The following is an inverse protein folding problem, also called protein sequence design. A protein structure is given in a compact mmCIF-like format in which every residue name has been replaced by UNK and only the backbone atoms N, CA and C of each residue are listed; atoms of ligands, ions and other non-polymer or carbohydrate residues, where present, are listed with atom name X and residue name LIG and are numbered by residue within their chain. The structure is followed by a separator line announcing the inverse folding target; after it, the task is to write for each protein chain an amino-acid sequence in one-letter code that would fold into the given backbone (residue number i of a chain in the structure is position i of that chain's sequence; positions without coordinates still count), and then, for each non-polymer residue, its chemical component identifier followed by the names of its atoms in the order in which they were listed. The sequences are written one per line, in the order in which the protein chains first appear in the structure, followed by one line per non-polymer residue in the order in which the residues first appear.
data_IF_148204706017
#
_entry.id   IF_148204706017
#
_cell.length_a   1.000
_cell.length_b   1.000
_cell.length_c   1.000
_cell.angle_alpha   90.00
_cell.angle_beta   90.00
_cell.angle_gamma   90.00
#
_symmetry.space_group_name_H-M   'P 1'
#
loop_
_entity.id
_entity.type
_entity.pdbx_description
1 polymer ?
#
# COMPACT_ATOMS: atom_id res chain seq x y z
N UNK A 1 -17.26 -3.36 22.20
CA UNK A 1 -16.10 -4.44 21.47
C UNK A 1 -16.08 -4.80 20.47
N UNK A 2 -14.82 -4.71 19.84
CA UNK A 2 -14.82 -5.62 18.39
C UNK A 2 -13.76 -6.72 18.79
N UNK A 3 -14.88 -7.59 18.11
CA UNK A 3 -14.45 -9.09 18.87
C UNK A 3 -13.64 -9.38 17.60
N UNK A 4 -11.96 -9.58 17.60
CA UNK A 4 -10.91 -10.28 17.29
C UNK A 4 -10.55 -11.04 18.05
N UNK A 5 -10.17 -12.32 17.87
CA UNK A 5 -9.27 -13.92 18.27
C UNK A 5 -7.85 -13.54 17.50
N UNK A 6 -6.96 -13.58 18.14
CA UNK A 6 -5.91 -13.81 17.62
C UNK A 6 -5.45 -15.18 17.79
N UNK A 7 -4.59 -16.04 16.96
CA UNK A 7 -4.03 -17.37 17.54
C UNK A 7 -2.25 -16.94 16.69
N UNK A 8 -1.50 -17.62 17.21
CA UNK A 8 0.00 -18.47 16.67
C UNK A 8 0.23 -19.83 17.13
N UNK A 9 0.07 -20.22 15.66
CA UNK A 9 0.16 -21.71 15.42
C UNK A 9 1.34 -22.28 15.20
N UNK A 10 1.85 -23.12 16.33
CA UNK A 10 3.61 -24.03 16.18
C UNK A 10 3.82 -23.88 15.13
N UNK A 11 3.36 -23.51 13.84
CA UNK A 11 4.58 -23.02 12.98
C UNK A 11 4.56 -22.03 12.54
N UNK A 12 4.53 -21.16 13.89
CA UNK A 12 4.17 -19.32 13.47
C UNK A 12 4.14 -18.72 12.71
N UNK A 13 2.89 -18.79 12.12
CA UNK A 13 1.96 -18.86 11.29
C UNK A 13 0.88 -17.91 12.71
N UNK A 14 0.41 -16.39 11.98
CA UNK A 14 -0.51 -15.79 13.24
C UNK A 14 -1.72 -15.47 12.27
N UNK A 15 -2.71 -16.07 13.00
CA UNK A 15 -4.01 -15.87 12.51
C UNK A 15 -4.84 -14.77 13.54
N UNK A 16 -5.97 -14.21 12.51
CA UNK A 16 -6.63 -12.88 13.17
C UNK A 16 -7.81 -13.22 12.66
N UNK A 17 -9.08 -14.09 13.58
CA UNK A 17 -10.50 -14.29 13.55
C UNK A 17 -11.03 -12.92 13.47
N UNK A 18 -11.91 -12.44 12.78
CA UNK A 18 -12.83 -11.18 12.79
C UNK A 18 -14.19 -12.10 12.84
N UNK A 19 -14.78 -12.02 13.47
CA UNK A 19 -16.62 -12.28 12.85
C UNK A 19 -17.59 -11.47 12.41
N UNK A 20 -18.33 -11.61 11.71
CA UNK A 20 -18.95 -10.29 11.21
C UNK A 20 -20.15 -11.11 11.03
N UNK A 21 -21.35 -11.21 12.24
CA UNK A 21 -22.55 -11.92 12.27
C UNK A 21 -24.15 -11.81 11.11
N UNK A 22 -23.85 -10.70 10.67
CA UNK A 22 -24.46 -9.91 9.91
C UNK A 22 -24.33 -9.86 8.53
N UNK A 23 -22.93 -10.78 7.85
CA UNK A 23 -22.84 -10.67 6.59
C UNK A 23 -22.28 -12.75 6.30
N UNK A 24 -23.14 -12.93 5.28
CA UNK A 24 -22.61 -14.24 5.13
C UNK A 24 -21.32 -14.26 4.29
N UNK A 25 -20.64 -13.34 3.92
CA UNK A 25 -19.59 -13.26 3.27
C UNK A 25 -18.26 -13.19 4.18
N UNK A 26 -17.42 -14.38 3.86
CA UNK A 26 -15.77 -14.85 4.26
C UNK A 26 -14.78 -13.69 3.44
N UNK A 27 -13.93 -13.01 4.13
CA UNK A 27 -12.89 -12.62 3.03
C UNK A 27 -11.41 -13.33 3.94
N UNK A 28 -10.90 -13.89 2.96
CA UNK A 28 -9.43 -14.28 4.02
C UNK A 28 -7.85 -13.01 2.88
N UNK A 29 -7.42 -12.90 3.76
CA UNK A 29 -6.00 -12.32 3.35
C UNK A 29 -4.83 -12.78 3.55
N UNK A 30 -3.94 -13.50 3.00
CA UNK A 30 -2.46 -14.08 3.66
C UNK A 30 -1.57 -13.07 2.97
N UNK A 31 -0.88 -12.28 4.02
CA UNK A 31 -0.13 -11.66 3.74
C UNK A 31 1.44 -11.88 3.95
N UNK A 32 1.83 -11.80 3.16
CA UNK A 32 3.18 -12.53 3.28
C UNK A 32 4.12 -10.97 3.83
N UNK A 33 5.06 -10.99 4.68
CA UNK A 33 6.15 -10.15 5.32
C UNK A 33 7.23 -10.02 4.47
N UNK A 34 7.43 -9.44 2.94
CA UNK A 34 7.85 -9.43 2.13
C UNK A 34 7.03 -8.78 1.14
N UNK A 35 8.08 -7.58 0.25
CA UNK A 35 7.75 -6.49 -0.40
C UNK A 35 8.24 -6.00 -1.53
N UNK A 36 7.86 -5.84 -2.68
CA UNK A 36 9.13 -4.92 -3.93
C UNK A 36 10.21 -4.48 -3.22
N UNK A 37 10.09 -3.59 -2.04
CA UNK A 37 11.33 -3.46 -1.68
C UNK A 37 12.86 -3.87 -1.40
N UNK A 38 12.25 -4.97 -0.90
CA UNK A 38 13.11 -6.34 -0.53
C UNK A 38 13.34 -6.90 -1.82
N UNK A 39 13.35 -6.23 -2.93
CA UNK A 39 13.74 -7.23 -4.47
C UNK A 39 14.81 -6.58 -4.30
N UNK A 40 16.34 -7.05 -4.58
CA UNK A 40 17.66 -6.67 -5.51
C UNK A 40 17.09 -5.38 -6.58
N UNK A 41 18.09 -4.64 -6.54
CA UNK A 41 17.85 -3.22 -7.53
C UNK A 41 17.81 -3.72 -8.72
N UNK A 42 18.71 -4.85 -9.44
CA UNK A 42 18.82 -5.63 -10.58
C UNK A 42 17.61 -6.46 -10.98
N UNK A 43 16.94 -6.50 -10.09
CA UNK A 43 15.67 -7.59 -10.42
C UNK A 43 14.46 -6.71 -9.51
N UNK A 44 14.61 -5.71 -9.71
CA UNK A 44 12.93 -4.80 -9.27
C UNK A 44 11.97 -5.42 -10.45
N UNK A 45 10.68 -5.76 -9.38
CA UNK A 45 9.50 -6.28 -9.96
C UNK A 45 9.54 -7.89 -9.58
N UNK A 46 10.63 -8.46 -9.41
CA UNK A 46 10.47 -9.98 -8.79
C UNK A 46 9.58 -10.08 -8.08
N UNK A 47 9.42 -9.70 -6.77
CA UNK A 47 8.25 -9.62 -6.34
C UNK A 47 6.53 -9.48 -6.75
N UNK A 48 6.44 -8.34 -7.72
CA UNK A 48 5.30 -8.18 -8.42
C UNK A 48 5.00 -9.46 -9.06
N UNK A 49 5.84 -10.50 -10.32
CA UNK A 49 5.60 -11.24 -11.21
C UNK A 49 5.64 -12.16 -10.30
N UNK A 50 6.61 -12.64 -9.26
CA UNK A 50 6.01 -13.82 -8.59
C UNK A 50 4.55 -13.76 -7.80
N UNK A 51 4.36 -12.18 -7.32
CA UNK A 51 2.82 -12.47 -6.61
C UNK A 51 1.76 -13.16 -7.87
N UNK A 52 1.79 -12.50 -8.75
CA UNK A 52 0.77 -12.90 -9.82
C UNK A 52 0.99 -14.03 -10.61
N UNK A 53 2.13 -14.62 -9.80
CA UNK A 53 1.87 -16.25 -10.74
C UNK A 53 1.59 -17.58 -10.11
N UNK A 54 1.27 -16.75 -8.59
CA UNK A 54 1.01 -17.61 -7.13
C UNK A 54 -0.40 -18.34 -7.68
N UNK A 55 -1.47 -17.59 -8.49
CA UNK A 55 -2.77 -17.53 -9.05
C UNK A 55 -2.63 -18.28 -10.77
N UNK A 56 -1.58 -18.44 -11.26
CA UNK A 56 -1.06 -19.26 -12.37
C UNK A 56 -1.22 -20.48 -12.62
N UNK A 57 -1.73 -21.29 -11.68
CA UNK A 57 -1.45 -23.05 -11.65
C UNK A 57 -1.08 -22.93 -10.36
N UNK A 58 -1.37 -24.11 -9.65
CA UNK A 58 -0.35 -25.24 -8.79
C UNK A 58 0.00 -26.30 -9.20
N UNK A 59 0.53 -27.17 -8.30
CA UNK A 59 0.78 -28.84 -8.65
C UNK A 59 0.04 -29.50 -9.02
N UNK A 60 -1.63 -29.48 -8.27
CA UNK A 60 -2.92 -30.04 -8.35
C UNK A 60 -3.94 -29.21 -9.09
N UNK A 61 -3.84 -27.95 -9.53
CA UNK A 61 -4.54 -27.27 -10.52
C UNK A 61 -4.28 -26.61 -11.37
N UNK A 62 -4.99 -26.32 -12.90
CA UNK A 62 -4.45 -25.24 -13.94
C UNK A 62 -4.90 -23.74 -13.19
N UNK A 63 -4.95 -22.98 -13.76
CA UNK A 63 -5.39 -21.19 -13.39
C UNK A 63 -7.15 -21.53 -14.06
N UNK A 64 -7.71 -22.07 -14.61
CA UNK A 64 -9.28 -22.27 -15.16
C UNK A 64 -9.94 -22.93 -14.13
N UNK A 65 -8.76 -23.96 -13.60
CA UNK A 65 -9.52 -25.25 -12.83
C UNK A 65 -9.54 -24.16 -11.00
N UNK A 66 -8.66 -22.96 -10.82
CA UNK A 66 -8.53 -22.46 -9.61
C UNK A 66 -9.53 -21.70 -9.68
N UNK A 67 -9.78 -20.59 -10.88
CA UNK A 67 -10.97 -19.60 -11.15
C UNK A 67 -12.02 -20.78 -11.18
N UNK A 68 -12.52 -21.62 -11.74
CA UNK A 68 -13.49 -22.48 -11.89
C UNK A 68 -14.07 -23.03 -10.27
N UNK A 69 -13.36 -23.67 -9.56
CA UNK A 69 -13.35 -23.89 -8.15
C UNK A 69 -14.20 -22.82 -7.26
N UNK A 70 -13.48 -21.91 -7.51
CA UNK A 70 -13.95 -20.49 -6.73
C UNK A 70 -15.39 -19.95 -7.46
N UNK A 71 -15.35 -20.09 -8.72
CA UNK A 71 -16.66 -19.26 -9.16
C UNK A 71 -17.61 -20.05 -9.10
N UNK A 72 -17.32 -21.49 -8.77
CA UNK A 72 -18.86 -22.31 -8.45
C UNK A 72 -19.22 -22.12 -7.22
N UNK A 73 -18.67 -21.60 -6.15
CA UNK A 73 -19.06 -20.72 -4.85
C UNK A 73 -19.35 -19.44 -4.73
N UNK A 74 -19.09 -18.57 -5.86
CA UNK A 74 -19.66 -17.80 -5.61
C UNK A 74 -18.34 -16.96 -5.37
N UNK A 75 -17.03 -17.42 -5.23
CA UNK A 75 -15.78 -16.39 -4.58
C UNK A 75 -14.81 -16.42 -5.82
N UNK A 76 -13.88 -15.91 -5.42
CA UNK A 76 -12.41 -15.36 -6.28
C UNK A 76 -11.09 -15.52 -5.57
N UNK A 77 -10.13 -15.46 -6.00
CA UNK A 77 -9.35 -15.03 -5.42
C UNK A 77 -8.18 -13.79 -6.40
N UNK A 78 -7.67 -13.20 -5.61
CA UNK A 78 -6.55 -12.11 -5.67
C UNK A 78 -5.39 -12.44 -5.33
N UNK A 79 -4.31 -12.43 -6.29
CA UNK A 79 -2.67 -11.67 -5.71
C UNK A 79 -2.34 -10.31 -5.89
N UNK A 80 -1.68 -9.72 -4.92
CA UNK A 80 -1.05 -8.93 -4.73
C UNK A 80 0.18 -8.41 -3.98
N UNK A 81 1.18 -7.42 -4.59
CA UNK A 81 2.31 -6.87 -4.34
C UNK A 81 2.33 -5.05 -3.84
N UNK A 82 2.51 -4.98 -3.14
CA UNK A 82 2.94 -3.77 -2.65
C UNK A 82 4.40 -3.08 -2.32
N UNK A 83 4.58 -2.36 -1.94
CA UNK A 83 6.13 -2.27 -1.54
C UNK A 83 6.81 -2.88 -0.04
N UNK A 84 5.60 -3.31 0.89
CA UNK A 84 5.71 -3.81 2.28
C UNK A 84 5.65 -4.61 2.33
N UNK A 85 4.29 -5.51 1.66
CA UNK A 85 4.22 -6.34 1.80
C UNK A 85 3.41 -7.49 0.55
N UNK A 86 3.27 -8.66 0.25
CA UNK A 86 2.95 -8.99 -0.92
C UNK A 86 1.28 -10.13 -0.45
N UNK A 87 0.87 -11.06 -1.28
CA UNK A 87 0.07 -12.06 -1.06
C UNK A 87 -1.29 -12.25 -1.46
N UNK A 88 -2.17 -13.46 -1.15
CA UNK A 88 -3.28 -13.51 -1.65
C UNK A 88 -4.75 -13.17 -0.88
N UNK A 89 -5.47 -12.56 -1.43
CA UNK A 89 -7.07 -12.50 -0.85
C UNK A 89 -8.26 -13.06 -1.66
N UNK A 90 -8.88 -14.06 -0.81
CA UNK A 90 -9.82 -14.32 -0.99
C UNK A 90 -10.86 -14.30 -0.63
N UNK A 91 -12.26 -13.90 -1.25
CA UNK A 91 -13.35 -14.31 -0.52
C UNK A 91 -14.75 -14.83 -1.04
N UNK A 92 -15.82 -15.42 -0.16
CA UNK A 92 -16.92 -16.30 -0.36
C UNK A 92 -17.77 -16.41 0.11
N UNK A 93 -18.91 -16.96 -0.20
CA UNK A 93 -19.77 -17.38 0.89
C UNK A 93 -19.58 -17.98 1.92
N UNK A 94 -19.49 -18.06 3.66
CA UNK A 94 -19.36 -18.09 4.39
C UNK A 94 -19.54 -20.01 4.91
N UNK A 95 -20.13 -20.61 4.10
CA UNK A 95 -20.29 -21.87 4.28
C UNK A 95 -19.60 -22.27 3.35
N UNK A 96 -18.69 -22.12 2.15
CA UNK A 96 -17.65 -22.19 0.97
C UNK A 96 -15.89 -22.01 2.07
N UNK A 97 -16.37 -21.84 3.12
CA UNK A 97 -14.51 -21.17 3.77
C UNK A 97 -13.56 -22.32 3.41
N UNK A 98 -13.83 -23.68 3.61
CA UNK A 98 -12.86 -24.78 3.39
C UNK A 98 -12.33 -25.10 1.88
N UNK A 99 -13.28 -24.61 1.08
CA UNK A 99 -12.70 -24.88 -0.28
C UNK A 99 -12.13 -23.49 -0.76
N UNK A 100 -12.57 -21.97 -0.50
CA UNK A 100 -11.65 -20.93 -0.45
C UNK A 100 -10.33 -20.91 0.07
N UNK A 101 -10.52 -21.73 1.81
CA UNK A 101 -8.95 -22.11 1.80
C UNK A 101 -8.02 -22.95 1.48
N UNK A 102 -8.82 -24.24 1.35
CA UNK A 102 -8.01 -24.97 0.04
C UNK A 102 -7.00 -24.23 -0.99
N UNK A 103 -7.90 -23.60 -1.62
CA UNK A 103 -7.31 -22.72 -3.14
C UNK A 103 -5.96 -21.85 -2.34
N UNK A 104 -6.51 -21.32 -1.71
CA UNK A 104 -5.52 -19.97 -1.06
C UNK A 104 -4.23 -20.82 -0.71
N UNK A 105 -4.58 -21.97 0.10
CA UNK A 105 -3.24 -22.92 0.83
C UNK A 105 -2.61 -23.24 -1.02
N UNK A 106 -3.60 -23.46 -1.61
CA UNK A 106 -2.65 -24.33 -2.74
C UNK A 106 -1.68 -23.60 -3.55
N UNK A 107 -2.41 -22.62 -3.76
CA UNK A 107 -1.67 -20.91 -4.85
C UNK A 107 -0.91 -20.73 -3.70
N UNK A 108 -0.55 -20.37 -2.58
CA UNK A 108 0.60 -20.15 -1.58
C UNK A 108 1.72 -20.95 -1.43
N UNK A 109 1.84 -21.83 -1.36
CA UNK A 109 2.44 -22.94 -1.00
C UNK A 109 2.44 -24.12 -2.27
N UNK A 110 2.09 -24.03 -3.20
CA UNK A 110 2.40 -25.52 -4.03
C UNK A 110 2.09 -24.65 -5.88
N UNK A 111 1.91 -23.33 -6.23
CA UNK A 111 2.46 -23.03 -7.28
C UNK A 111 3.47 -23.30 -8.10
N UNK A 112 2.80 -23.46 -9.28
CA UNK A 112 3.73 -24.96 -10.36
C UNK A 112 4.46 -23.59 -11.08
N UNK A 113 4.86 -22.48 -11.08
CA UNK A 113 5.51 -21.84 -11.89
C UNK A 113 5.81 -22.25 -13.31
N UNK A 114 5.02 -22.43 -14.07
CA UNK A 114 5.13 -23.10 -15.25
C UNK A 114 6.26 -21.92 -16.19
N UNK A 115 6.93 -22.34 -17.13
CA UNK A 115 7.67 -21.05 -18.09
C UNK A 115 6.83 -20.47 -18.96
N UNK A 116 5.43 -21.61 -19.57
CA UNK A 116 4.41 -20.31 -20.24
C UNK A 116 3.91 -19.27 -19.56
N UNK A 117 3.14 -19.60 -17.97
CA UNK A 117 2.59 -18.39 -17.64
C UNK A 117 3.96 -17.66 -17.32
N UNK A 118 4.99 -18.12 -16.81
CA UNK A 118 5.81 -17.26 -16.65
C UNK A 118 6.25 -15.87 -17.68
N UNK A 119 6.24 -16.43 -18.84
CA UNK A 119 6.57 -15.38 -19.66
C UNK A 119 5.26 -14.85 -20.73
N UNK A 120 4.27 -15.22 -20.04
CA UNK A 120 3.32 -14.45 -20.45
C UNK A 120 2.62 -13.38 -19.30
N UNK A 121 2.89 -13.62 -18.57
CA UNK A 121 2.92 -12.58 -16.78
C UNK A 121 3.65 -11.51 -16.97
N UNK A 122 4.95 -11.78 -17.31
CA UNK A 122 6.28 -11.35 -17.31
C UNK A 122 5.74 -9.90 -18.88
N UNK A 123 5.53 -10.69 -19.77
CA UNK A 123 5.41 -9.50 -21.06
C UNK A 123 3.66 -8.99 -20.60
N UNK A 124 3.06 -8.89 -19.62
CA UNK A 124 1.84 -8.25 -19.36
C UNK A 124 2.27 -7.26 -18.64
N UNK A 125 3.14 -7.56 -17.66
CA UNK A 125 3.51 -6.64 -16.70
C UNK A 125 4.36 -5.55 -17.33
N UNK A 126 5.36 -5.93 -18.43
CA UNK A 126 5.76 -4.92 -19.36
C UNK A 126 4.87 -3.92 -20.05
N UNK A 127 4.02 -4.85 -20.70
CA UNK A 127 2.99 -3.92 -21.31
C UNK A 127 2.12 -2.69 -20.64
N UNK A 128 1.63 -3.34 -19.14
CA UNK A 128 1.37 -2.60 -18.07
C UNK A 128 1.87 -1.41 -17.82
N UNK A 129 3.35 -1.73 -17.26
CA UNK A 129 4.18 -0.65 -17.13
C UNK A 129 4.10 0.36 -17.95
N UNK A 130 4.22 -0.08 -19.53
CA UNK A 130 4.63 0.90 -21.34
C UNK A 130 2.94 2.00 -20.69
N UNK A 131 1.59 1.07 -20.54
CA UNK A 131 0.52 1.31 -20.83
C UNK A 131 0.69 2.36 -19.81
N UNK A 132 0.87 2.21 -18.06
CA UNK A 132 0.79 3.28 -17.04
C UNK A 132 1.38 4.83 -17.26
N UNK A 133 2.32 4.93 -18.48
CA UNK A 133 3.33 5.98 -18.71
C UNK A 133 2.42 7.00 -19.65
N UNK A 134 1.42 6.23 -19.95
CA UNK A 134 0.08 7.36 -21.19
C UNK A 134 -0.80 7.86 -19.94
N UNK A 135 -0.46 7.29 -18.57
CA UNK A 135 -1.42 8.21 -18.15
C UNK A 135 -0.96 9.68 -17.04
N UNK A 136 -0.84 10.89 -17.24
CA UNK A 136 -0.11 11.90 -16.88
C UNK A 136 0.36 11.64 -15.80
N UNK A 137 -0.96 11.39 -14.71
CA UNK A 137 -0.45 11.69 -13.22
C UNK A 137 0.60 10.52 -13.00
N UNK A 138 0.41 9.03 -13.24
CA UNK A 138 0.84 8.13 -13.02
C UNK A 138 2.17 8.08 -13.16
N UNK A 139 2.62 8.80 -14.48
CA UNK A 139 3.93 8.79 -14.88
C UNK A 139 4.54 10.07 -14.34
N UNK A 140 3.31 11.11 -14.38
CA UNK A 140 4.64 11.90 -13.29
C UNK A 140 4.69 12.01 -11.64
N UNK A 141 3.73 11.11 -11.20
CA UNK A 141 4.29 10.73 -9.64
C UNK A 141 5.02 9.20 -9.38
N UNK A 142 5.54 8.45 -10.06
CA UNK A 142 6.22 7.52 -10.32
C UNK A 142 7.73 8.08 -10.44
N UNK A 143 7.76 9.39 -11.48
CA UNK A 143 8.91 9.94 -11.42
C UNK A 143 9.16 10.91 -10.19
N UNK A 144 8.39 11.35 -9.50
CA UNK A 144 8.24 11.81 -8.83
C UNK A 144 8.84 11.23 -7.42
N UNK A 145 8.15 9.56 -7.11
CA UNK A 145 8.83 9.04 -5.97
C UNK A 145 10.39 8.30 -6.30
N UNK A 146 10.21 7.99 -7.55
CA UNK A 146 11.86 7.84 -8.04
C UNK A 146 12.95 8.88 -7.37
N UNK A 147 12.65 10.33 -7.46
CA UNK A 147 13.50 11.42 -6.69
C UNK A 147 13.16 11.64 -5.43
N UNK A 148 11.86 11.32 -5.24
CA UNK A 148 12.39 11.55 -3.67
C UNK A 148 12.92 10.20 -2.59
N UNK A 149 12.62 9.23 -3.31
CA UNK A 149 13.14 8.46 -2.72
C UNK A 149 14.32 7.77 -3.10
N UNK A 150 15.50 8.43 -3.52
CA UNK A 150 16.31 7.95 -4.47
C UNK A 150 17.64 7.51 -3.10
N UNK A 151 18.21 6.34 -3.59
CA UNK A 151 19.03 5.57 -2.74
C UNK A 151 17.71 5.02 -1.01
N UNK A 152 16.37 5.25 -1.38
CA UNK A 152 15.94 4.40 -0.23
C UNK A 152 15.22 3.13 -0.94
N UNK A 153 14.99 2.13 -0.30
CA UNK A 153 14.00 0.84 -0.55
C UNK A 153 13.25 1.61 -1.41
N UNK A 154 12.16 2.15 -0.97
CA UNK A 154 11.21 2.36 -1.49
C UNK A 154 11.07 3.28 -3.11
N UNK A 155 12.72 3.41 -3.53
CA UNK A 155 12.97 4.15 -4.96
C UNK A 155 12.90 3.64 -6.36
N UNK A 156 12.77 2.44 -5.93
CA UNK A 156 12.17 1.46 -7.18
C UNK A 156 10.47 1.29 -7.25
N UNK A 157 9.50 1.29 -8.00
CA UNK A 157 8.04 0.95 -7.85
C UNK A 157 8.34 -0.44 -8.16
N UNK A 158 6.67 -1.20 -7.20
CA UNK A 158 6.55 -2.11 -7.43
C UNK A 158 6.38 -3.20 -8.22
N UNK A 159 6.14 -2.50 -9.21
CA UNK A 159 6.33 -3.58 -10.65
C UNK A 159 7.40 -3.86 -11.45
N UNK A 160 8.58 -3.15 -10.57
CA UNK A 160 9.82 -2.90 -11.64
C UNK A 160 9.93 -1.75 -12.61
N UNK A 161 10.55 -1.57 -13.72
CA UNK A 161 10.70 -1.54 -14.47
C UNK A 161 11.06 -2.09 -16.33
N UNK A 162 10.71 -1.68 -16.96
CA UNK A 162 10.49 -2.92 -18.36
C UNK A 162 11.72 -3.28 -18.69
N UNK A 163 13.16 -2.93 -18.44
CA UNK A 163 14.55 -3.30 -18.58
C UNK A 163 14.67 -4.78 -17.39
N UNK A 164 14.59 -4.22 -16.26
CA UNK A 164 14.43 -5.30 -15.05
C UNK A 164 13.44 -6.41 -15.51
N UNK A 165 12.35 -5.99 -15.60
CA UNK A 165 11.22 -7.17 -15.72
C UNK A 165 11.55 -7.93 -16.55
N UNK A 166 12.42 -7.70 -18.04
CA UNK A 166 12.75 -8.25 -19.16
C UNK A 166 14.01 -9.02 -18.41
N UNK A 167 14.81 -8.70 -17.84
CA UNK A 167 15.97 -9.46 -17.41
C UNK A 167 15.84 -10.67 -16.34
N UNK A 168 14.72 -10.82 -15.50
CA UNK A 168 14.64 -11.93 -14.66
C UNK A 168 14.57 -13.14 -15.21
N UNK A 169 14.19 -14.46 -14.44
CA UNK A 169 14.19 -15.45 -14.86
C UNK A 169 13.62 -16.02 -13.84
N UNK A 170 13.39 -17.12 -14.61
CA UNK A 170 12.38 -18.61 -13.87
C UNK A 170 12.24 -18.96 -12.88
N UNK A 171 13.95 -19.47 -12.70
CA UNK A 171 14.87 -19.71 -10.94
C UNK A 171 14.74 -18.46 -9.75
N UNK A 172 15.07 -17.51 -10.04
CA UNK A 172 14.52 -16.29 -9.33
C UNK A 172 12.92 -16.74 -8.87
N UNK A 173 12.39 -16.68 -9.34
CA UNK A 173 11.22 -17.23 -8.92
C UNK A 173 11.09 -17.66 -7.75
N UNK A 174 11.12 -19.12 -8.16
CA UNK A 174 11.31 -20.27 -7.11
C UNK A 174 12.13 -20.39 -5.99
N UNK A 175 13.38 -19.12 -6.26
CA UNK A 175 14.03 -19.01 -5.33
C UNK A 175 13.47 -18.38 -4.17
N UNK A 176 13.11 -17.07 -4.76
CA UNK A 176 12.20 -16.36 -3.88
C UNK A 176 10.83 -17.02 -3.14
N UNK A 177 10.23 -17.66 -3.58
CA UNK A 177 9.12 -18.58 -3.45
C UNK A 177 9.87 -19.25 -1.90
N UNK A 178 10.25 -19.87 -2.37
CA UNK A 178 10.96 -20.95 -1.23
C UNK A 178 11.29 -19.97 -0.11
N UNK A 179 11.92 -18.72 -0.21
CA UNK A 179 12.91 -17.95 1.03
C UNK A 179 11.72 -17.90 1.48
N UNK A 180 10.41 -17.25 1.00
CA UNK A 180 9.36 -16.07 1.76
C UNK A 180 8.05 -16.75 2.12
N UNK A 181 7.99 -18.50 0.98
CA UNK A 181 6.21 -18.79 1.30
C UNK A 181 6.63 -19.63 2.61
N UNK A 182 6.92 -19.29 3.62
CA UNK A 182 7.16 -20.00 5.29
C UNK A 182 5.38 -19.50 6.51
N UNK A 183 5.04 -20.50 6.83
CA UNK A 183 3.95 -19.99 7.79
C UNK A 183 4.27 -18.64 8.93
N UNK A 184 5.82 -18.47 9.26
CA UNK A 184 6.14 -17.97 10.01
C UNK A 184 6.03 -16.01 9.78
N UNK A 185 6.03 -16.25 8.62
CA UNK A 185 6.14 -14.67 7.76
C UNK A 185 4.99 -14.71 7.18
N UNK A 186 4.04 -15.41 7.45
CA UNK A 186 2.66 -14.69 6.91
C UNK A 186 1.58 -14.50 8.52
N UNK A 187 0.63 -13.37 7.91
CA UNK A 187 -0.41 -12.65 9.17
C UNK A 187 -1.75 -13.41 7.82
N UNK A 188 -2.45 -14.04 8.86
CA UNK A 188 -3.54 -14.68 8.19
C UNK A 188 -4.84 -13.94 8.73
N UNK A 189 -5.42 -13.02 7.83
CA UNK A 189 -6.88 -12.11 8.74
C UNK A 189 -7.61 -12.93 8.00
N UNK A 190 -8.80 -13.46 8.87
CA UNK A 190 -9.67 -13.86 8.35
C UNK A 190 -11.25 -12.48 8.85
N UNK A 191 -11.85 -12.25 8.24
CA UNK A 191 -13.15 -11.42 8.35
C UNK A 191 -14.29 -12.49 7.89
N UNK A 192 -15.53 -12.58 8.80
CA UNK A 192 -16.56 -13.10 8.74
C UNK A 192 -16.67 -14.27 9.67
N UNK A 193 -17.57 -15.46 9.43
CA UNK A 193 -17.94 -16.18 10.18
C UNK A 193 -17.18 -17.73 10.07
N UNK A 194 -16.58 -17.85 10.63
CA UNK A 194 -16.29 -19.80 11.02
C UNK A 194 -16.10 -20.31 12.23
N UNK A 195 -16.01 -21.32 11.74
CA UNK A 195 -15.88 -22.23 13.27
C UNK A 195 -14.48 -22.25 13.87
N UNK A 196 -14.18 -21.85 14.57
CA UNK A 196 -12.87 -21.70 14.75
C UNK A 196 -11.55 -22.46 15.13
N UNK A 197 -12.00 -23.51 15.87
CA UNK A 197 -11.38 -24.87 16.66
C UNK A 197 -11.31 -25.75 14.76
N UNK A 198 -12.45 -25.49 14.55
CA UNK A 198 -12.61 -26.37 12.42
C UNK A 198 -11.24 -25.32 11.71
N UNK A 199 -11.33 -24.65 11.90
CA UNK A 199 -10.50 -23.42 10.71
C UNK A 199 -9.20 -23.61 11.40
N UNK A 200 -9.08 -23.45 12.66
CA UNK A 200 -7.70 -23.54 13.15
C UNK A 200 -7.07 -24.92 12.71
N UNK A 201 -7.74 -26.13 12.89
CA UNK A 201 -7.55 -27.39 12.31
C UNK A 201 -7.10 -27.57 11.31
N UNK A 202 -8.16 -27.13 10.31
CA UNK A 202 -7.66 -26.99 8.86
C UNK A 202 -6.24 -26.74 8.80
N UNK A 203 -5.79 -25.31 8.90
CA UNK A 203 -4.74 -24.60 8.69
C UNK A 203 -3.39 -25.49 9.25
N UNK A 204 -3.90 -26.03 10.51
CA UNK A 204 -2.39 -27.08 11.14
C UNK A 204 -2.46 -27.62 10.41
N UNK A 205 -3.39 -28.76 9.31
CA UNK A 205 -2.73 -29.51 9.02
C UNK A 205 -2.57 -29.73 7.60
N UNK A 206 -3.17 -28.35 6.68
CA UNK A 206 -3.02 -28.32 5.66
C UNK A 206 -1.70 -27.36 4.96
N UNK A 207 -1.13 -26.31 6.54
CA UNK A 207 -0.17 -25.60 5.96
C UNK A 207 1.48 -26.47 6.70
N UNK A 208 2.39 -26.09 5.86
CA UNK A 208 3.99 -26.44 6.39
C UNK A 208 3.92 -26.63 7.60
N UNK A 209 4.98 -27.61 8.24
CA UNK A 209 4.98 -27.25 9.73
C UNK A 209 6.77 -26.39 9.86
N UNK A 210 6.11 -25.20 10.24
CA UNK A 210 7.33 -24.65 10.37
C UNK A 210 8.58 -25.03 11.36
N UNK A 211 9.67 -24.16 11.21
CA UNK A 211 11.17 -24.85 12.30
C UNK A 211 10.25 -24.70 13.50
N UNK A 212 10.48 -25.88 14.20
CA UNK A 212 10.19 -25.74 15.65
C UNK A 212 11.09 -24.80 16.43
N UNK A 213 10.80 -23.93 16.66
CA UNK A 213 11.08 -22.67 17.35
C UNK A 213 10.49 -22.80 18.95
N UNK A 214 11.57 -23.32 20.15
CA UNK A 214 11.38 -23.29 21.45
C UNK A 214 10.16 -21.80 21.67
N UNK A 215 9.28 -22.16 22.03
CA UNK A 215 8.29 -20.72 22.41
C UNK A 215 9.03 -19.83 23.40
N UNK A 216 9.60 -19.03 22.61
CA UNK A 216 10.44 -17.49 23.17
C UNK A 216 8.95 -16.79 24.15
N UNK A 217 9.10 -16.28 24.68
CA UNK A 217 8.62 -15.45 25.48
C UNK A 217 7.51 -14.87 24.48
N UNK A 218 6.65 -14.62 24.81
CA UNK A 218 5.56 -13.60 23.86
C UNK A 218 5.93 -11.71 23.94
N UNK A 219 6.42 -11.59 22.31
CA UNK A 219 6.87 -10.15 22.40
C UNK A 219 5.84 -9.27 22.76
N UNK A 220 5.99 -7.81 22.82
CA UNK A 220 5.15 -7.28 23.49
C UNK A 220 4.74 -7.12 21.76
N UNK A 221 3.07 -6.46 21.74
CA UNK A 221 2.78 -5.91 20.56
C UNK A 221 3.76 -4.81 20.36
N UNK A 222 3.79 -4.60 18.93
CA UNK A 222 4.54 -3.78 18.65
C UNK A 222 6.41 -3.77 18.41
N UNK A 223 6.67 -4.96 18.84
CA UNK A 223 8.26 -5.56 18.83
C UNK A 223 8.32 -6.06 17.43
N UNK A 224 9.47 -5.76 16.50
CA UNK A 224 9.40 -5.91 14.95
C UNK A 224 9.80 -6.87 15.49
N UNK A 225 9.89 -7.94 13.99
CA UNK A 225 10.61 -9.54 14.29
C UNK A 225 12.14 -9.64 13.97
N UNK A 226 12.86 -10.41 14.53
CA UNK A 226 14.21 -10.35 14.36
C UNK A 226 14.67 -9.95 12.86
N UNK A 227 14.15 -10.44 11.49
CA UNK A 227 14.36 -9.93 9.83
C UNK A 227 14.49 -8.64 9.78
N UNK A 228 13.36 -7.79 10.53
CA UNK A 228 13.23 -6.74 10.23
C UNK A 228 14.53 -5.62 11.16
N UNK A 229 15.15 -5.91 11.83
CA UNK A 229 16.57 -5.23 12.70
C UNK A 229 17.69 -5.97 11.65
N UNK A 230 17.29 -6.68 10.75
CA UNK A 230 18.72 -7.01 9.79
C UNK A 230 18.14 -5.80 8.40
N UNK A 231 17.04 -5.91 8.36
CA UNK A 231 16.27 -4.90 7.21
C UNK A 231 17.10 -3.32 7.79
N UNK A 232 16.74 -2.83 8.85
CA UNK A 232 16.46 -1.63 9.43
C UNK A 232 18.09 -1.94 10.17
N UNK A 233 19.32 -2.37 10.06
CA UNK A 233 20.58 -2.33 9.63
C UNK A 233 20.85 -2.03 8.46
N UNK A 234 20.52 -1.73 7.67
CA UNK A 234 20.53 -1.62 6.33
C UNK A 234 19.88 -0.46 5.94
N UNK A 235 19.50 0.31 6.77
CA UNK A 235 18.73 1.68 6.91
C UNK A 235 19.95 2.45 7.76
N UNK A 236 20.45 2.65 7.33
CA UNK A 236 21.74 3.22 7.57
C UNK A 236 20.95 5.14 7.75
N UNK A 237 21.56 6.07 8.27
CA UNK A 237 21.01 7.10 8.43
C UNK A 237 20.89 7.63 6.94
N UNK A 238 22.23 7.58 6.35
CA UNK A 238 22.10 7.83 4.61
C UNK A 238 21.09 7.71 3.96
N UNK A 239 19.72 6.81 4.08
CA UNK A 239 18.94 6.57 3.42
C UNK A 239 17.70 7.47 3.48
N UNK A 240 17.62 8.60 4.16
CA UNK A 240 16.77 9.30 5.06
C UNK A 240 15.33 9.20 4.00
N UNK A 241 14.07 9.41 3.99
CA UNK A 241 13.08 9.55 2.99
C UNK A 241 13.51 11.13 2.62
N UNK A 242 13.24 11.63 1.24
CA UNK A 242 13.33 13.13 0.78
C UNK A 242 14.85 13.58 0.44
N UNK A 243 15.59 12.72 0.08
CA UNK A 243 16.88 12.82 -0.92
C UNK A 243 16.82 13.63 -1.78
N UNK A 244 15.59 13.88 -2.80
CA UNK A 244 15.31 14.65 -4.01
C UNK A 244 14.55 15.79 -3.05
N UNK A 245 15.20 16.09 -2.13
CA UNK A 245 14.10 17.40 -1.86
C UNK A 245 14.87 18.72 -2.43
N UNK A 246 13.88 19.93 -2.45
CA UNK A 246 14.72 20.93 -3.56
C UNK A 246 14.36 20.88 -4.58
N UNK A 247 14.79 19.58 -5.03
CA UNK A 247 14.78 19.24 -6.53
C UNK A 247 14.00 19.19 -7.77
N UNK A 248 14.08 19.33 -8.85
CA UNK A 248 12.97 19.27 -10.11
C UNK A 248 13.41 18.23 -11.19
N UNK A 249 13.13 17.61 -11.63
CA UNK A 249 12.64 16.63 -12.63
C UNK A 249 11.45 17.18 -13.40
N UNK A 250 12.05 17.95 -15.05
CA UNK A 250 10.99 18.03 -15.73
C UNK A 250 11.11 16.66 -16.70
N UNK A 251 9.81 16.22 -17.21
CA UNK A 251 9.71 15.34 -18.14
C UNK A 251 8.82 15.96 -19.40
N UNK A 252 9.41 15.50 -20.56
CA UNK A 252 8.52 16.08 -21.78
C UNK A 252 7.63 14.81 -22.07
N UNK A 253 6.70 14.88 -22.81
CA UNK A 253 6.30 14.01 -23.42
C UNK A 253 4.98 14.47 -24.18
N UNK A 254 3.93 13.78 -25.63
CA UNK A 254 3.31 14.20 -26.60
C UNK A 254 1.89 14.39 -25.44
N UNK A 255 1.82 15.33 -24.80
CA UNK A 255 0.31 15.90 -24.18
C UNK A 255 -0.30 17.11 -24.09
N UNK A 256 -1.71 17.48 -24.14
CA UNK A 256 -2.14 18.84 -24.42
C UNK A 256 -1.69 19.27 -23.01
N UNK A 257 -1.94 18.50 -21.74
CA UNK A 257 -1.86 19.18 -20.32
C UNK A 257 -0.51 19.19 -20.12
N UNK A 258 0.02 20.23 -19.36
CA UNK A 258 1.15 20.32 -17.83
C UNK A 258 0.47 19.16 -16.90
N UNK A 259 1.23 18.68 -15.90
CA UNK A 259 0.81 17.96 -14.45
C UNK A 259 2.08 18.49 -13.73
N UNK A 260 1.98 18.42 -12.65
CA UNK A 260 2.76 19.34 -11.54
C UNK A 260 2.47 18.25 -10.19
N UNK A 261 3.79 17.21 -9.63
CA UNK A 261 3.34 16.99 -8.13
C UNK A 261 4.60 17.28 -7.57
N UNK A 262 4.18 17.47 -6.24
CA UNK A 262 4.91 18.27 -5.09
C UNK A 262 5.04 17.08 -4.06
N UNK A 263 6.08 16.29 -3.53
CA UNK A 263 6.27 15.73 -2.73
C UNK A 263 6.83 16.16 -1.43
N UNK A 264 6.45 15.69 -0.47
CA UNK A 264 6.86 16.37 1.18
C UNK A 264 7.59 14.89 2.22
N UNK A 265 8.01 15.15 3.31
CA UNK A 265 8.27 13.87 3.64
C UNK A 265 7.02 13.68 4.81
N UNK A 266 6.85 12.88 5.11
CA UNK A 266 5.71 12.71 6.49
C UNK A 266 6.03 11.50 7.31
N UNK A 267 5.80 11.58 8.72
CA UNK A 267 5.42 10.68 9.60
C UNK A 267 5.14 9.44 9.18
N UNK A 268 5.89 8.12 9.70
CA UNK A 268 5.04 6.98 9.33
C UNK A 268 3.52 6.65 10.58
N UNK A 269 3.16 6.03 10.10
CA UNK A 269 1.70 5.38 11.16
C UNK A 269 2.65 5.32 12.20
N UNK A 270 1.47 5.54 12.94
CA UNK A 270 2.02 4.96 14.66
C UNK A 270 3.12 5.67 15.50
N UNK A 271 3.38 7.25 14.60
CA UNK A 271 4.23 8.15 15.29
C UNK A 271 3.59 9.31 15.60
N UNK A 272 4.03 10.19 16.36
CA UNK A 272 2.72 11.36 17.10
C UNK A 272 2.29 12.32 15.99
N UNK A 273 3.13 12.61 15.04
CA UNK A 273 2.79 13.91 13.99
C UNK A 273 1.71 13.21 12.96
N UNK A 274 1.91 12.33 12.66
CA UNK A 274 1.28 11.08 11.79
C UNK A 274 -0.37 11.43 11.48
N UNK A 275 -0.99 11.56 12.51
CA UNK A 275 -2.39 11.79 12.79
C UNK A 275 -2.61 13.08 11.70
N UNK A 276 -1.47 14.61 12.64
CA UNK A 276 -1.31 15.75 12.47
C UNK A 276 -1.52 16.09 10.97
N UNK A 277 -0.35 15.23 10.25
CA UNK A 277 -0.17 15.67 8.83
C UNK A 277 -1.31 14.96 7.77
N UNK A 278 -2.06 13.94 8.42
CA UNK A 278 -3.23 13.02 7.85
C UNK A 278 -4.50 14.23 8.15
N UNK A 279 -4.42 14.89 9.02
CA UNK A 279 -5.33 16.06 8.85
C UNK A 279 -5.28 17.13 8.05
N UNK A 280 -3.63 17.84 8.37
CA UNK A 280 -3.23 18.57 7.36
C UNK A 280 -3.36 18.34 5.54
N UNK A 281 -2.78 16.88 5.20
CA UNK A 281 -3.56 16.65 3.89
C UNK A 281 -4.85 16.82 3.53
N UNK A 282 -5.98 16.70 4.02
CA UNK A 282 -7.01 17.15 4.15
C UNK A 282 -7.43 18.24 4.10
N UNK A 283 -7.19 19.14 4.90
CA UNK A 283 -7.39 20.66 4.76
C UNK A 283 -6.64 20.76 3.48
N UNK A 284 -5.59 20.62 2.89
CA UNK A 284 -4.74 20.98 1.49
C UNK A 284 -5.83 21.00 0.66
N UNK A 285 -6.05 19.25 0.84
CA UNK A 285 -6.40 18.77 -0.86
C UNK A 285 -7.45 17.89 -0.85
N UNK A 286 -8.21 17.07 0.49
CA UNK A 286 -9.33 16.45 0.44
C UNK A 286 -10.38 16.34 0.01
N UNK A 287 -11.13 16.57 -1.20
CA UNK A 287 -12.42 17.05 -1.45
C UNK A 287 -12.67 18.56 -1.78
N UNK A 288 -13.71 18.66 -2.75
CA UNK A 288 -13.94 19.78 -3.35
C UNK A 288 -13.81 21.38 -2.75
N UNK A 289 -14.01 21.28 -1.06
CA UNK A 289 -13.95 22.23 -0.23
C UNK A 289 -12.87 22.26 0.61
N UNK A 290 -11.61 21.67 -0.16
CA UNK A 290 -10.17 22.06 0.63
C UNK A 290 -9.64 23.00 -0.12
N UNK A 291 -8.49 23.33 0.06
CA UNK A 291 -7.72 24.67 0.36
C UNK A 291 -7.08 24.39 -1.67
N UNK A 292 -6.89 23.70 -1.80
CA UNK A 292 -6.10 23.36 -3.38
C UNK A 292 -7.63 23.89 -4.33
N UNK A 293 -8.19 23.11 -4.20
CA UNK A 293 -9.58 23.21 -4.87
C UNK A 293 -10.09 24.70 -5.11
N UNK A 294 -10.97 24.98 -3.76
CA UNK A 294 -11.40 25.98 -3.62
C UNK A 294 -10.43 27.62 -4.33
N UNK A 295 -9.33 27.62 -3.96
CA UNK A 295 -8.44 28.11 -4.20
C UNK A 295 -7.51 28.65 -5.34
N UNK A 296 -7.42 27.20 -6.38
CA UNK A 296 -6.65 27.04 -7.34
C UNK A 296 -7.32 27.08 -8.48
N UNK A 297 -8.51 25.86 -8.26
CA UNK A 297 -9.53 25.86 -9.09
C UNK A 297 -10.48 26.60 -9.80
N UNK A 298 -11.44 26.78 -8.60
CA UNK A 298 -12.84 27.25 -8.58
C UNK A 298 -12.32 28.75 -8.67
N UNK A 299 -11.28 29.70 -7.76
CA UNK A 299 -10.98 30.71 -7.54
C UNK A 299 -9.87 31.37 -8.95
N UNK A 300 -8.96 30.73 -8.64
CA UNK A 300 -7.79 31.44 -9.59
C UNK A 300 -7.91 30.87 -10.73
N UNK A 301 -8.43 29.78 -11.26
CA UNK A 301 -9.00 28.85 -12.73
C UNK A 301 -7.35 28.15 -13.28
N UNK A 302 -6.48 27.72 -12.33
CA UNK A 302 -5.24 27.40 -12.75
C UNK A 302 -4.79 25.51 -13.19
N UNK A 303 -6.30 24.92 -12.19
CA UNK A 303 -6.63 23.42 -12.23
C UNK A 303 -8.19 22.79 -13.31
N UNK A 304 -7.49 21.49 -13.76
CA UNK A 304 -8.35 20.42 -14.46
C UNK A 304 -8.86 20.04 -13.27
N UNK A 305 -7.47 19.33 -12.87
CA UNK A 305 -7.37 18.40 -11.59
C UNK A 305 -6.23 18.93 -10.69
N UNK A 306 -6.92 18.88 -9.53
CA UNK A 306 -5.87 19.21 -8.27
C UNK A 306 -6.21 18.30 -7.03
N UNK A 307 -5.32 18.16 -6.19
CA UNK A 307 -5.61 17.51 -4.44
C UNK A 307 -4.46 17.27 -3.87
N UNK A 308 -4.58 16.70 -2.59
CA UNK A 308 -3.78 16.39 -2.05
C UNK A 308 -3.71 14.56 -1.58
N UNK A 309 -2.52 13.73 -1.43
CA UNK A 309 -2.71 12.42 -0.58
C UNK A 309 -1.67 12.47 0.10
N UNK A 310 -2.15 11.37 1.07
CA UNK A 310 -0.68 11.11 2.01
C UNK A 310 -0.59 9.27 2.04
N UNK A 311 0.61 8.75 1.76
CA UNK A 311 1.02 7.63 1.39
C UNK A 311 1.71 7.12 2.34
N UNK A 312 0.79 5.98 3.52
CA UNK A 312 1.57 5.52 4.45
C UNK A 312 2.41 4.10 4.02
N UNK A 313 3.36 4.16 4.78
CA UNK A 313 4.20 2.95 4.54
C UNK A 313 4.95 3.21 5.89
N UNK A 314 5.66 1.78 6.37
CA UNK A 314 5.77 1.02 7.15
C UNK A 314 7.54 1.78 7.58
N UNK A 315 8.29 1.96 6.64
CA UNK A 315 9.42 2.50 6.66
C UNK A 315 9.79 4.05 6.38
N UNK A 316 9.11 4.74 5.31
CA UNK A 316 9.06 6.03 5.40
C UNK A 316 7.92 6.32 4.42
N UNK A 317 6.75 7.16 5.16
CA UNK A 317 5.47 7.78 4.16
C UNK A 317 6.18 9.07 3.63
N UNK A 318 4.94 9.81 2.58
CA UNK A 318 5.32 10.99 1.21
C UNK A 318 3.44 11.35 1.77
N UNK A 319 3.77 12.87 1.31
CA UNK A 319 2.39 13.30 1.43
C UNK A 319 2.69 13.82 0.11
N UNK A 320 1.90 13.62 -1.01
CA UNK A 320 2.21 14.80 -1.97
C UNK A 320 1.06 15.64 -2.30
N UNK A 321 1.04 16.37 -3.43
CA UNK A 321 -0.01 17.77 -3.72
C UNK A 321 0.25 17.36 -5.60
N UNK A 322 -0.72 17.18 -6.04
CA UNK A 322 -1.02 17.37 -7.40
C UNK A 322 -1.46 18.42 -8.44
N UNK A 323 -1.26 19.06 -9.22
CA UNK A 323 -1.95 19.91 -9.82
C UNK A 323 -1.85 19.23 -11.70
N UNK A 324 -2.69 19.44 -12.57
CA UNK A 324 -3.56 19.42 -13.59
C UNK A 324 -3.65 20.63 -14.29
N UNK A 325 -2.65 21.24 -15.44
CA UNK A 325 -2.72 22.74 -15.89
C UNK A 325 -2.29 23.09 -17.21
N UNK A 326 -2.70 24.50 -17.14
CA UNK A 326 -2.66 24.45 -19.06
C UNK A 326 -0.91 24.77 -19.24
N UNK A 327 -0.38 24.55 -20.31
CA UNK A 327 1.16 24.46 -20.41
C UNK A 327 1.75 25.73 -19.89
N UNK A 328 0.92 26.71 -20.71
CA UNK A 328 1.19 28.33 -20.04
C UNK A 328 1.18 28.85 -19.07
N UNK A 329 0.47 27.75 -17.84
CA UNK A 329 0.28 28.42 -16.65
C UNK A 329 1.43 27.64 -15.50
N UNK A 330 2.09 26.36 -16.00
CA UNK A 330 2.57 25.36 -15.24
C UNK A 330 3.50 26.09 -13.88
N UNK A 331 3.78 27.00 -14.09
CA UNK A 331 4.86 27.71 -13.25
C UNK A 331 4.24 28.46 -12.20
N UNK A 332 2.86 29.02 -12.77
CA UNK A 332 2.38 30.04 -11.91
C UNK A 332 1.22 28.64 -10.75
N UNK A 333 0.85 27.74 -11.51
CA UNK A 333 -0.49 26.59 -10.79
C UNK A 333 1.03 25.65 -9.99
N UNK A 334 2.00 25.94 -10.03
CA UNK A 334 3.57 24.98 -9.23
C UNK A 334 3.76 25.90 -8.27
N UNK A 335 3.86 27.25 -8.02
CA UNK A 335 4.39 28.15 -7.61
C UNK A 335 2.90 28.69 -6.69
N UNK A 336 1.97 28.62 -6.96
CA UNK A 336 0.75 28.78 -5.94
C UNK A 336 0.48 27.57 -5.22
N UNK A 337 0.63 26.50 -5.88
CA UNK A 337 -0.19 24.75 -4.98
C UNK A 337 1.23 24.87 -3.55
N UNK A 338 2.69 25.17 -3.77
CA UNK A 338 4.17 25.39 -3.02
C UNK A 338 3.47 26.35 -1.99
N UNK A 339 2.97 27.16 -2.15
CA UNK A 339 2.49 28.34 -1.29
C UNK A 339 1.35 27.95 -0.55
N UNK A 340 0.66 27.31 -0.80
CA UNK A 340 -0.92 26.69 -0.38
C UNK A 340 -0.41 26.19 0.77
N UNK A 341 0.87 24.34 0.04
CA UNK A 341 1.55 24.09 1.46
C UNK A 341 2.19 24.68 2.64
N UNK A 342 2.90 25.82 2.28
CA UNK A 342 3.53 26.61 3.31
C UNK A 342 2.97 27.73 3.74
N UNK A 343 1.86 27.98 3.67
CA UNK A 343 0.88 28.93 4.05
C UNK A 343 0.38 28.10 5.28
N UNK A 344 -0.19 26.83 5.01
CA UNK A 344 -0.84 26.11 5.89
C UNK A 344 -0.09 26.29 7.91
N UNK A 345 1.13 27.19 7.57
CA UNK A 345 1.91 27.01 8.78
C UNK A 345 1.64 28.47 9.59
N UNK A 346 1.55 29.19 8.48
CA UNK A 346 1.22 30.69 8.61
C UNK A 346 -0.27 31.09 8.94
N UNK A 347 -1.21 30.95 8.41
CA UNK A 347 -2.43 30.87 8.05
C UNK A 347 -3.36 29.41 8.47
N UNK A 348 -3.35 29.13 10.30
CA UNK A 348 -3.81 28.01 10.52
C UNK A 348 -5.50 27.73 10.29
N UNK A 349 -6.11 26.64 9.72
CA UNK A 349 -7.08 26.18 9.47
C UNK A 349 -8.05 26.81 10.81
N UNK A 350 -8.74 27.47 10.36
CA UNK A 350 -10.34 27.79 11.43
C UNK A 350 -11.06 26.53 11.43
N UNK A 351 -11.89 26.86 12.85
CA UNK A 351 -12.45 25.67 13.72
C UNK A 351 -13.23 24.90 12.58
N UNK A 352 -14.23 26.02 11.55
CA UNK A 352 -15.04 25.17 10.53
C UNK A 352 -14.29 24.22 9.30
N UNK A 353 -12.90 24.87 9.18
CA UNK A 353 -12.48 24.06 8.05
C UNK A 353 -11.39 22.78 8.26
N UNK A 354 -11.37 22.82 9.54
CA UNK A 354 -10.98 21.26 10.08
C UNK A 354 -11.82 20.54 10.14
N UNK A 355 -12.74 20.97 11.10
CA UNK A 355 -14.49 19.92 11.40
C UNK A 355 -14.46 19.25 9.77
N UNK A 356 -14.77 20.19 8.50
CA UNK A 356 -15.25 19.79 7.43
C UNK A 356 -14.11 18.72 7.34
N UNK A 357 -12.73 19.09 7.20
CA UNK A 357 -11.10 17.89 6.91
C UNK A 357 -11.66 16.79 7.69
N UNK A 358 -12.01 16.94 8.55
CA UNK A 358 -11.94 15.55 9.89
C UNK A 358 -13.27 15.14 9.71
N UNK A 359 -14.65 15.78 9.59
CA UNK A 359 -15.83 14.80 9.31
C UNK A 359 -15.65 13.92 8.07
N UNK A 360 -14.99 14.81 6.75
CA UNK A 360 -14.67 14.28 5.76
C UNK A 360 -13.62 13.16 5.57
N UNK A 361 -12.77 12.79 6.38
CA UNK A 361 -12.02 11.68 6.91
C UNK A 361 -12.71 10.63 7.62
N UNK A 362 -13.22 10.93 8.34
CA UNK A 362 -14.14 9.96 9.01
C UNK A 362 -15.06 9.54 8.29
N UNK A 363 -15.77 10.44 7.19
CA UNK A 363 -16.66 9.35 6.20
C UNK A 363 -16.01 8.39 5.49
N UNK A 364 -14.78 8.98 4.85
CA UNK A 364 -14.11 8.39 3.92
C UNK A 364 -13.45 6.65 5.00
N UNK A 365 -12.86 6.79 6.08
CA UNK A 365 -13.18 5.60 6.80
C UNK A 365 -13.70 5.07 6.91
N UNK A 366 -14.92 5.10 7.00
CA UNK A 366 -16.39 4.23 7.15
C UNK A 366 -16.33 3.45 6.44
N UNK A 367 -16.69 4.50 5.16
CA UNK A 367 -16.30 3.71 3.78
C UNK A 367 -15.46 3.08 2.84
N UNK A 368 -14.71 3.21 3.70
CA UNK A 368 -13.35 2.35 2.78
C UNK A 368 -13.61 0.99 4.22
N UNK A 369 -13.97 0.80 4.91
CA UNK A 369 -14.40 -0.77 5.91
C UNK A 369 -15.43 -1.16 5.96
N UNK A 370 -16.47 -0.87 4.66
CA UNK A 370 -17.48 -1.81 4.41
C UNK A 370 -18.00 -2.81 4.02
N UNK A 371 -16.37 -3.52 3.41
CA UNK A 371 -16.48 -4.75 3.17
C UNK A 371 -15.28 -5.35 4.04
N UNK A 372 -15.92 -6.75 4.01
CA UNK A 372 -14.95 -7.74 4.94
C UNK A 372 -13.33 -8.06 4.33
N UNK A 373 -13.41 -7.85 3.20
CA UNK A 373 -12.13 -7.30 1.91
C UNK A 373 -11.40 -6.17 2.86
N UNK A 374 -11.81 -5.03 2.68
CA UNK A 374 -11.30 -3.91 2.84
C UNK A 374 -10.93 -4.16 4.80
N UNK A 375 -11.82 -4.85 5.14
CA UNK A 375 -11.37 -4.97 6.76
C UNK A 375 -10.03 -5.68 6.86
N UNK A 376 -10.62 -7.13 6.29
CA UNK A 376 -9.15 -8.08 6.57
C UNK A 376 -7.69 -7.58 5.49
N UNK A 377 -7.70 -6.37 4.56
CA UNK A 377 -6.34 -6.25 4.30
C UNK A 377 -6.27 -4.36 5.00
N UNK A 378 -6.72 -3.84 5.69
CA UNK A 378 -6.58 -2.60 6.81
C UNK A 378 -5.80 -3.49 8.14
N UNK A 379 -6.37 -4.94 8.14
CA UNK A 379 -5.72 -5.59 9.72
C UNK A 379 -4.54 -5.96 9.17
N UNK A 380 -4.37 -6.75 8.30
CA UNK A 380 -3.11 -7.18 7.65
C UNK A 380 -1.91 -6.39 7.47
N UNK A 381 -2.02 -5.28 7.21
CA UNK A 381 -1.47 -4.22 6.69
C UNK A 381 -0.99 -3.40 8.11
N UNK A 382 -1.54 -3.03 9.12
CA UNK A 382 -1.44 -2.58 10.46
C UNK A 382 -0.56 -3.44 10.96
N UNK A 383 -1.22 -5.11 10.66
CA UNK A 383 -0.20 -6.21 11.63
C UNK A 383 0.91 -6.21 11.10
N UNK A 384 1.04 -6.18 9.70
CA UNK A 384 2.40 -6.15 8.57
C UNK A 384 3.74 -5.16 9.48
N UNK A 385 2.57 -3.91 9.36
CA UNK A 385 3.73 -2.67 9.79
C UNK A 385 4.09 -2.89 11.43
N UNK A 386 3.96 -3.68 12.09
CA UNK A 386 4.30 -4.04 13.31
C UNK A 386 2.98 -3.33 14.33
N UNK A 387 2.03 -2.38 14.25
CA UNK A 387 1.14 -1.07 14.60
C UNK A 387 0.30 -2.26 15.39
N UNK A 388 0.26 -3.22 15.29
CA UNK A 388 -1.18 -4.27 15.73
C UNK A 388 -2.42 -4.05 15.02
N UNK A 389 -3.39 -5.21 15.11
CA UNK A 389 -4.76 -5.03 14.11
C UNK A 389 -5.68 -3.89 14.40
N UNK A 390 -5.38 -3.56 15.70
CA UNK A 390 -6.46 -2.51 16.58
C UNK A 390 -5.82 -1.28 16.54
N UNK A 391 -4.71 -0.98 15.48
CA UNK A 391 -4.39 0.60 15.51
C UNK A 391 -5.30 1.11 14.43
N UNK A 392 -5.70 0.14 13.49
CA UNK A 392 -6.96 0.44 12.64
C UNK A 392 -8.06 1.44 12.76
N UNK A 393 -8.73 0.89 14.09
CA UNK A 393 -9.85 0.68 14.88
C UNK A 393 -10.08 2.24 15.53
N UNK A 394 -8.49 2.72 16.14
CA UNK A 394 -8.65 3.51 16.56
C UNK A 394 -8.28 5.14 15.72
N UNK A 395 -8.06 5.38 14.28
CA UNK A 395 -8.22 5.97 13.62
C UNK A 395 -9.16 7.38 13.96
N UNK A 396 -10.74 7.22 14.00
CA UNK A 396 -10.98 7.67 14.57
C UNK A 396 -10.94 9.17 15.57
N UNK A 397 -10.72 8.20 16.95
CA UNK A 397 -10.16 8.84 17.91
C UNK A 397 -8.88 9.78 17.71
N UNK A 398 -8.21 9.33 17.48
CA UNK A 398 -6.86 9.98 17.12
C UNK A 398 -7.07 11.28 16.28
N UNK A 399 -7.74 11.16 14.92
CA UNK A 399 -8.24 12.45 13.84
C UNK A 399 -8.96 13.25 14.71
N UNK A 400 -9.67 12.99 15.88
CA UNK A 400 -10.50 13.74 16.51
C UNK A 400 -9.45 14.71 17.38
N UNK A 401 -8.77 13.91 18.19
CA UNK A 401 -7.68 14.35 19.02
C UNK A 401 -7.12 15.81 18.33
N UNK A 402 -6.30 15.63 17.15
CA UNK A 402 -5.72 16.53 16.54
C UNK A 402 -6.07 17.89 16.27
N UNK A 403 -5.53 18.90 17.01
CA UNK A 403 -5.84 20.36 17.87
C UNK A 403 -5.12 21.07 16.03
N UNK A 404 -5.60 22.68 15.74
CA UNK A 404 -5.14 23.06 14.69
C UNK A 404 -3.98 23.45 15.11
N UNK A 405 -3.48 23.98 16.57
CA UNK A 405 -2.14 24.02 16.65
C UNK A 405 -1.28 22.87 16.30
N UNK A 406 -1.56 21.60 16.50
CA UNK A 406 -0.87 20.44 15.65
C UNK A 406 -0.39 20.20 14.25
N UNK A 407 -1.22 20.99 13.37
CA UNK A 407 -1.68 21.23 12.36
C UNK A 407 -0.62 21.43 11.21
N UNK A 408 -0.63 23.40 11.94
CA UNK A 408 0.14 24.05 11.91
C UNK A 408 1.97 23.76 12.21
N UNK A 409 1.93 23.11 13.75
CA UNK A 409 3.43 22.15 13.88
C UNK A 409 3.49 21.55 12.67
N UNK A 410 3.04 20.67 12.25
CA UNK A 410 3.47 19.46 11.44
C UNK A 410 3.84 19.82 10.12
N UNK A 411 2.76 20.96 9.57
CA UNK A 411 3.24 21.80 8.68
C UNK A 411 4.13 22.43 8.47
N UNK A 412 4.80 23.25 9.30
CA UNK A 412 6.16 23.96 9.38
C UNK A 412 7.54 23.16 9.66
N UNK A 413 7.08 21.51 10.06
CA UNK A 413 8.25 20.73 9.95
C UNK A 413 7.96 19.95 8.46
N UNK A 414 7.22 19.75 7.91
CA UNK A 414 7.47 18.86 7.22
C UNK A 414 6.62 19.43 5.60
N UNK A 415 5.88 20.62 5.43
CA UNK A 415 5.24 21.48 4.18
C UNK A 415 6.44 21.95 3.58
N UNK A 416 7.95 21.63 3.47
CA UNK A 416 8.95 22.67 3.09
C UNK A 416 10.09 22.11 2.45
N UNK A 417 10.23 22.36 0.96
CA UNK A 417 11.36 22.18 0.10
C UNK A 417 11.06 20.81 -0.30
N UNK A 418 9.70 20.58 -1.31
CA UNK A 418 9.66 19.50 -1.85
C UNK A 418 10.41 19.43 -2.93
N UNK A 419 10.22 17.81 -3.32
CA UNK A 419 11.09 17.49 -4.40
C UNK A 419 10.01 17.43 -5.46
N UNK A 420 10.27 17.83 -7.01
CA UNK A 420 8.94 18.22 -7.58
C UNK A 420 9.27 17.55 -8.71
N UNK A 421 8.05 16.93 -9.72
CA UNK A 421 7.95 16.37 -10.62
C UNK A 421 7.52 17.24 -11.71
N UNK A 422 7.75 17.72 -12.76
CA UNK A 422 6.68 18.29 -13.76
C UNK A 422 6.65 17.59 -15.28
N UNK A 423 5.91 17.85 -15.63
CA UNK A 423 5.45 17.50 -16.60
C UNK A 423 5.15 18.29 -17.75
N UNK A 424 5.50 18.32 -18.85
CA UNK A 424 4.89 19.44 -19.93
C UNK A 424 5.29 19.01 -21.55
N UNK A 425 4.46 19.73 -22.32
CA UNK A 425 4.42 19.05 -23.49
C UNK A 425 5.60 18.95 -24.72
N UNK A 426 5.49 18.04 -25.28
CA UNK A 426 7.60 18.34 -25.67
C UNK A 426 6.90 19.62 -26.96
N UNK A 427 8.27 19.66 -26.65
CA UNK A 427 8.08 21.16 -28.24
C UNK A 427 7.92 20.74 -29.23
N UNK A 428 7.38 20.65 -30.07
CA UNK A 428 6.33 20.86 -31.40
C UNK A 428 8.10 21.13 -32.37
#
# INVERSE_FOLDING_TARGET
MIDVRAHTLPNGCKILLRPTPDKAILSMVAAVRWGARDDPADQAGLSHLMARLLTKGTASRTAFEIAQTLESVGGDIEAFCGQDFLGLETQTVETDWRIALDVLTDCLFHPSFTAEEFDKERSLIQAEIRRAEDDKFSFTYRRLECLFYRGHLYGTPAEGEVETVASLDHESIRALHAAIARPESIVLVVVGNVPDEEFLAAIAMTWPAGPVRPAGPVRPAGSPPERDQAVRRRLEPEQAPGAGRGETVVLTKEVEQAFVVLGYPAERPGLPESAALRLACGVLGEGMSARLFSRLRDRDHLAYAVGSSLVGRELASHLFLYIGTNPATVEIARDRMRREAENLADEPPDDAELERARQYMLGRYLIGRQTNAALARSMATTEIWGLGWEWGEHFPERIKAVAADQVVSAARRYLTNPATAVLVPSPG
#
